data_IF_290408274637
#
_entry.id   IF_290408274637
#
_cell.length_a   1.000
_cell.length_b   1.000
_cell.length_c   1.000
_cell.angle_alpha   90.00
_cell.angle_beta   90.00
_cell.angle_gamma   90.00
#
_symmetry.space_group_name_H-M   'P 1'
#
loop_
_entity.id
_entity.type
_entity.pdbx_description
1 polymer ?
#
# COMPACT_ATOMS: atom_id res chain seq x y z
N UNK A 1 62.63 -30.54 25.33
CA UNK A 1 62.15 -29.43 25.54
C UNK A 1 61.64 -29.60 24.00
N UNK A 2 60.06 -29.19 24.27
CA UNK A 2 58.62 -29.47 23.10
C UNK A 2 58.31 -28.65 22.13
N UNK A 3 58.29 -29.14 21.11
CA UNK A 3 57.22 -29.21 20.24
C UNK A 3 56.58 -28.10 19.47
N UNK A 4 56.50 -28.12 18.75
CA UNK A 4 55.24 -27.66 17.58
C UNK A 4 55.49 -25.98 16.48
N UNK A 5 55.99 -26.14 15.34
CA UNK A 5 55.77 -24.92 14.51
C UNK A 5 54.31 -24.35 14.06
N UNK A 6 54.39 -23.44 14.66
CA UNK A 6 53.55 -22.90 13.83
C UNK A 6 53.20 -22.01 12.43
N UNK A 7 51.74 -22.53 11.92
CA UNK A 7 51.48 -21.77 10.71
C UNK A 7 50.81 -20.86 10.91
N UNK A 8 50.96 -19.41 10.26
CA UNK A 8 50.09 -18.32 10.56
C UNK A 8 49.32 -18.46 9.02
N UNK A 9 48.32 -18.41 8.45
CA UNK A 9 47.97 -18.22 7.20
C UNK A 9 47.17 -16.31 7.08
N UNK A 10 47.48 -15.93 5.70
CA UNK A 10 46.65 -15.07 4.84
C UNK A 10 46.02 -13.61 5.65
N UNK A 11 46.62 -13.04 4.92
CA UNK A 11 46.05 -11.85 3.68
C UNK A 11 46.84 -11.02 2.90
N UNK A 12 46.51 -10.64 1.63
CA UNK A 12 46.57 -9.14 1.49
C UNK A 12 45.49 -8.77 0.67
N UNK A 13 45.01 -7.29 1.03
CA UNK A 13 44.10 -6.29 0.39
C UNK A 13 44.72 -6.70 -1.60
N UNK A 14 43.07 -6.80 -2.15
CA UNK A 14 43.21 -6.21 -2.87
C UNK A 14 41.87 -5.20 -2.92
N UNK A 15 41.49 -4.08 -3.70
CA UNK A 15 40.38 -2.92 -3.87
C UNK A 15 39.54 -3.91 -5.14
N UNK A 16 38.31 -3.72 -5.00
CA UNK A 16 37.45 -4.21 -6.04
C UNK A 16 37.67 -3.40 -7.52
N UNK A 17 37.55 -4.41 -8.51
CA UNK A 17 37.64 -3.60 -9.88
C UNK A 17 36.14 -3.51 -10.21
N UNK A 18 35.77 -2.39 -10.51
CA UNK A 18 34.38 -2.13 -11.06
C UNK A 18 33.73 -3.05 -12.26
N UNK A 19 32.75 -3.34 -12.13
CA UNK A 19 32.36 -4.29 -13.38
C UNK A 19 30.70 -3.60 -13.79
N UNK A 20 31.15 -2.45 -14.54
CA UNK A 20 30.03 -2.67 -15.40
C UNK A 20 28.90 -3.31 -15.92
N UNK A 21 27.72 -3.54 -15.63
CA UNK A 21 26.55 -4.07 -16.04
C UNK A 21 26.39 -3.87 -17.57
N UNK A 22 26.96 -4.73 -18.57
CA UNK A 22 25.84 -4.36 -20.05
C UNK A 22 24.49 -5.46 -19.69
N UNK A 23 23.74 -4.53 -19.86
CA UNK A 23 22.09 -4.85 -19.89
C UNK A 23 22.14 -5.52 -21.19
N UNK A 24 22.39 -7.13 -21.54
CA UNK A 24 22.41 -7.97 -22.61
C UNK A 24 21.17 -8.69 -22.44
N UNK A 25 19.95 -8.02 -23.64
CA UNK A 25 18.70 -8.70 -23.43
C UNK A 25 18.83 -9.78 -24.36
N UNK A 26 18.84 -10.90 -23.37
CA UNK A 26 18.91 -12.17 -24.71
C UNK A 26 18.00 -12.47 -25.63
N UNK A 27 17.54 -11.98 -26.86
CA UNK A 27 16.43 -12.53 -27.25
C UNK A 27 17.27 -14.19 -28.13
N UNK A 28 16.78 -15.08 -27.96
CA UNK A 28 17.23 -16.03 -29.14
C UNK A 28 16.70 -15.81 -30.56
N UNK A 29 17.28 -15.44 -31.70
CA UNK A 29 16.29 -15.76 -32.77
C UNK A 29 16.30 -17.68 -33.38
N UNK A 30 14.83 -17.89 -33.58
CA UNK A 30 14.78 -18.71 -34.43
C UNK A 30 14.99 -18.40 -36.15
N UNK A 31 15.84 -18.95 -37.34
CA UNK A 31 15.67 -18.30 -38.52
C UNK A 31 14.90 -18.99 -39.08
N UNK A 32 14.54 -18.16 -39.98
CA UNK A 32 14.41 -18.26 -41.51
C UNK A 32 13.49 -16.98 -41.92
N UNK A 33 13.80 -17.28 -43.39
CA UNK A 33 13.36 -16.08 -44.49
C UNK A 33 13.24 -14.71 -44.73
N UNK A 34 13.83 -14.37 -46.19
CA UNK A 34 14.91 -12.75 -46.60
C UNK A 34 12.67 -11.95 -46.06
N UNK A 35 13.07 -10.86 -46.35
CA UNK A 35 12.94 -9.64 -47.55
C UNK A 35 13.44 -7.89 -47.04
N UNK A 36 14.04 -7.94 -48.03
CA UNK A 36 14.65 -6.11 -47.71
C UNK A 36 13.23 -5.19 -47.47
N UNK A 37 13.24 -3.96 -46.77
CA UNK A 37 13.33 -2.76 -46.93
C UNK A 37 13.26 -1.73 -45.58
N UNK A 38 14.29 -0.89 -45.92
CA UNK A 38 14.45 0.04 -44.71
C UNK A 38 13.05 1.11 -44.76
N UNK A 39 12.46 1.54 -43.46
CA UNK A 39 11.68 2.61 -43.50
C UNK A 39 11.77 2.96 -41.86
N UNK A 40 11.94 3.82 -41.71
CA UNK A 40 12.08 4.37 -40.07
C UNK A 40 10.51 4.67 -40.13
N UNK A 41 10.16 3.91 -38.54
CA UNK A 41 8.81 3.70 -37.81
C UNK A 41 9.34 5.13 -36.41
N UNK A 42 8.80 5.96 -36.61
CA UNK A 42 8.37 6.94 -35.98
C UNK A 42 8.02 6.22 -34.06
N UNK A 43 8.72 6.50 -33.09
CA UNK A 43 8.18 6.07 -31.81
C UNK A 43 6.43 6.44 -31.71
N UNK A 44 5.68 6.19 -31.92
CA UNK A 44 3.92 6.29 -31.80
C UNK A 44 3.48 5.26 -30.48
N UNK A 45 3.50 6.08 -29.17
CA UNK A 45 3.02 4.96 -28.26
C UNK A 45 1.40 4.80 -28.71
N UNK A 46 1.23 3.60 -29.01
CA UNK A 46 -0.10 3.14 -29.86
C UNK A 46 -0.46 2.09 -28.56
N UNK A 47 -1.74 2.24 -27.84
CA UNK A 47 -2.49 1.20 -26.76
C UNK A 47 -1.47 0.10 -26.66
N UNK A 48 -0.94 0.28 -25.63
CA UNK A 48 -0.91 -0.73 -24.70
C UNK A 48 -2.13 -1.18 -23.83
N UNK A 49 -3.04 -2.20 -24.53
CA UNK A 49 -4.00 -2.89 -23.71
C UNK A 49 -3.41 -4.01 -22.79
N UNK A 50 -4.16 -2.95 -21.59
CA UNK A 50 -4.04 -3.86 -20.20
C UNK A 50 -4.72 -4.96 -20.42
N UNK A 51 -3.66 -6.14 -20.38
CA UNK A 51 -4.50 -7.14 -20.36
C UNK A 51 -4.74 -7.46 -18.87
N UNK A 52 -6.05 -7.97 -18.65
CA UNK A 52 -6.37 -8.04 -17.74
C UNK A 52 -6.66 -9.90 -16.71
N UNK A 53 -5.40 -10.04 -17.30
CA UNK A 53 -4.70 -11.23 -16.77
C UNK A 53 -4.62 -10.98 -15.19
N UNK A 54 -5.41 -11.80 -14.20
CA UNK A 54 -5.36 -11.57 -12.96
C UNK A 54 -3.90 -12.14 -12.08
N UNK A 55 -3.19 -11.05 -12.01
CA UNK A 55 -1.32 -11.27 -11.33
C UNK A 55 -1.75 -12.66 -10.37
N UNK A 56 -1.27 -13.79 -10.85
CA UNK A 56 -0.84 -14.91 -9.94
C UNK A 56 -0.40 -14.49 -8.51
N UNK A 57 -0.24 -13.35 -8.18
CA UNK A 57 0.59 -12.80 -7.07
C UNK A 57 -0.55 -13.03 -5.92
N UNK A 58 -0.27 -13.96 -5.04
CA UNK A 58 -0.95 -13.97 -3.75
C UNK A 58 0.36 -13.92 -2.42
N UNK A 59 0.13 -12.75 -1.77
CA UNK A 59 0.88 -12.43 -1.01
C UNK A 59 0.15 -13.31 0.21
N UNK A 60 0.96 -14.63 1.19
CA UNK A 60 0.19 -14.97 1.91
C UNK A 60 0.32 -14.42 3.37
N UNK A 61 -1.26 -13.53 3.81
CA UNK A 61 -0.98 -13.06 4.86
C UNK A 61 -1.33 -13.91 6.02
N UNK A 62 -0.46 -13.65 7.26
CA UNK A 62 -0.50 -14.60 8.55
C UNK A 62 -1.62 -14.72 8.67
N UNK A 63 -2.25 -16.29 9.06
CA UNK A 63 -3.81 -16.86 9.14
C UNK A 63 -4.04 -15.76 10.59
N UNK A 64 -3.00 -15.55 11.76
CA UNK A 64 -3.61 -14.38 13.09
C UNK A 64 -4.14 -13.24 12.49
N UNK A 65 -3.56 -12.41 11.46
CA UNK A 65 -4.29 -11.60 10.62
C UNK A 65 -5.49 -11.17 10.00
N UNK A 66 -6.07 -12.70 9.70
CA UNK A 66 -6.93 -12.63 8.80
C UNK A 66 -8.39 -13.31 9.64
N UNK A 67 -7.43 -14.47 10.90
CA UNK A 67 -8.48 -14.26 12.30
C UNK A 67 -8.72 -13.14 13.28
N UNK A 68 -7.87 -12.19 13.34
CA UNK A 68 -7.96 -10.82 13.88
C UNK A 68 -9.01 -9.91 13.00
N UNK A 69 -8.63 -10.09 11.33
CA UNK A 69 -9.89 -9.12 10.52
C UNK A 69 -11.26 -9.59 10.96
N UNK A 70 -11.50 -10.73 10.76
CA UNK A 70 -12.78 -11.50 10.80
C UNK A 70 -13.39 -11.20 12.53
N UNK A 71 -12.65 -11.21 13.45
CA UNK A 71 -13.23 -10.90 14.08
C UNK A 71 -13.23 -9.70 15.05
N UNK A 72 -12.30 -8.84 14.31
CA UNK A 72 -12.62 -7.32 14.46
C UNK A 72 -14.28 -6.69 14.86
N UNK A 73 -14.42 -6.18 15.89
CA UNK A 73 -15.46 -5.59 15.93
C UNK A 73 -15.29 -4.33 15.63
N UNK A 74 -14.50 -3.40 15.12
CA UNK A 74 -14.24 -1.90 14.99
C UNK A 74 -14.42 -1.69 13.57
N UNK A 75 -13.79 -2.65 13.19
CA UNK A 75 -13.82 -2.85 12.05
C UNK A 75 -14.74 -2.95 11.22
N UNK A 76 -15.62 -3.76 11.22
CA UNK A 76 -17.29 -4.31 11.08
C UNK A 76 -17.84 -3.06 11.09
N UNK A 77 -17.97 -2.25 12.20
CA UNK A 77 -18.47 -1.09 12.48
C UNK A 77 -18.10 0.24 11.79
N UNK A 78 -17.12 0.18 11.34
CA UNK A 78 -16.96 1.38 10.38
C UNK A 78 -17.17 1.05 8.86
N UNK A 79 -16.97 -0.22 8.61
CA UNK A 79 -17.25 -0.59 7.36
C UNK A 79 -19.04 -0.72 7.48
N UNK A 80 -19.62 -0.55 8.04
CA UNK A 80 -21.10 -0.26 8.59
C UNK A 80 -21.86 1.26 8.70
N UNK A 81 -20.81 1.81 9.37
CA UNK A 81 -21.31 3.04 9.28
C UNK A 81 -20.96 3.84 7.93
N UNK A 82 -19.87 3.56 6.92
CA UNK A 82 -19.05 3.90 5.80
C UNK A 82 -20.37 3.39 4.82
N UNK A 83 -20.98 2.41 4.94
CA UNK A 83 -22.35 2.04 4.24
C UNK A 83 -23.57 3.01 4.35
N UNK A 84 -23.52 4.13 5.43
CA UNK A 84 -25.02 4.53 5.45
C UNK A 84 -24.36 5.82 4.97
N UNK A 85 -23.14 6.40 4.90
CA UNK A 85 -22.27 7.40 4.46
C UNK A 85 -22.32 7.88 2.66
N UNK A 86 -22.11 6.67 2.47
CA UNK A 86 -21.12 6.11 0.66
C UNK A 86 -22.29 6.85 -0.36
N UNK A 87 -23.24 7.06 -0.14
CA UNK A 87 -24.49 7.50 -1.08
C UNK A 87 -24.54 8.71 -0.89
N UNK A 88 -24.34 9.50 0.07
CA UNK A 88 -24.00 11.24 0.24
C UNK A 88 -23.24 11.66 -0.61
N UNK A 89 -22.44 11.02 -0.87
CA UNK A 89 -20.89 11.51 -1.29
C UNK A 89 -20.95 11.15 -3.18
N UNK A 90 -22.22 10.04 -3.61
CA UNK A 90 -22.32 9.58 -4.89
C UNK A 90 -23.20 10.44 -5.74
N UNK A 91 -23.84 11.49 -4.74
CA UNK A 91 -24.93 12.65 -5.60
C UNK A 91 -24.12 14.00 -5.80
N UNK A 92 -24.11 13.63 -7.07
CA UNK A 92 -23.50 14.92 -8.15
C UNK A 92 -23.85 16.30 -7.41
N UNK A 93 -22.80 17.30 -6.64
CA UNK A 93 -22.90 18.29 -5.58
C UNK A 93 -22.69 19.62 -6.85
N UNK A 94 -23.45 20.60 -6.94
CA UNK A 94 -23.35 21.84 -7.81
C UNK A 94 -22.02 22.17 -7.36
N UNK A 95 -21.49 22.53 -5.87
CA UNK A 95 -20.27 23.33 -5.71
C UNK A 95 -19.71 21.81 -4.87
N UNK A 96 -18.35 21.98 -4.59
CA UNK A 96 -16.92 21.82 -4.41
C UNK A 96 -16.92 21.91 -2.98
N UNK A 97 -17.50 23.12 -2.87
CA UNK A 97 -17.76 23.54 -0.81
C UNK A 97 -18.81 22.82 -0.15
N UNK A 98 -19.61 22.48 -0.77
CA UNK A 98 -20.88 21.32 -0.10
C UNK A 98 -20.05 20.35 0.24
N UNK A 99 -19.36 19.50 -0.90
CA UNK A 99 -18.90 18.41 -1.19
C UNK A 99 -18.17 18.31 -0.11
N UNK A 100 -16.62 19.20 0.20
CA UNK A 100 -16.24 19.45 1.44
C UNK A 100 -16.63 19.38 3.02
N UNK A 101 -17.71 19.80 3.07
CA UNK A 101 -18.66 20.00 4.32
C UNK A 101 -18.91 19.25 4.69
N UNK A 102 -19.87 17.95 3.66
CA UNK A 102 -20.01 16.90 4.02
C UNK A 102 -18.79 15.61 4.18
N UNK A 103 -17.76 16.20 3.01
CA UNK A 103 -16.65 15.19 3.91
C UNK A 103 -16.54 15.00 5.09
N UNK A 104 -16.34 16.62 5.54
CA UNK A 104 -16.08 16.78 7.16
C UNK A 104 -17.03 16.21 7.94
N UNK A 105 -17.75 16.48 7.76
CA UNK A 105 -18.99 15.65 8.89
C UNK A 105 -18.91 14.48 8.87
N UNK A 106 -18.80 13.75 7.64
CA UNK A 106 -18.69 12.02 7.56
C UNK A 106 -17.25 11.99 8.09
N UNK A 107 -16.37 12.44 7.64
CA UNK A 107 -14.83 12.33 8.44
C UNK A 107 -15.12 12.32 10.02
N UNK A 108 -15.54 13.61 10.35
CA UNK A 108 -15.78 13.52 12.09
C UNK A 108 -16.61 12.22 12.87
N UNK A 109 -17.76 11.92 11.97
CA UNK A 109 -18.22 10.78 12.72
C UNK A 109 -17.51 9.65 12.54
N UNK A 110 -16.67 9.25 11.36
CA UNK A 110 -15.54 7.94 10.99
C UNK A 110 -14.78 8.29 11.97
N UNK A 111 -14.30 9.27 12.47
CA UNK A 111 -12.30 9.48 12.75
C UNK A 111 -12.19 8.68 14.10
N UNK A 112 -12.85 8.77 15.05
CA UNK A 112 -12.43 7.72 16.29
C UNK A 112 -12.26 6.67 16.10
N UNK A 113 -13.26 6.08 15.73
CA UNK A 113 -13.60 4.41 14.54
C UNK A 113 -12.64 4.07 13.98
N UNK A 114 -11.79 5.24 13.38
CA UNK A 114 -10.87 4.74 12.29
C UNK A 114 -9.47 4.65 13.22
N UNK A 115 -9.15 5.40 13.95
CA UNK A 115 -8.17 6.02 15.01
C UNK A 115 -8.06 4.10 15.86
N UNK A 116 -9.49 3.84 16.84
CA UNK A 116 -9.27 2.61 17.05
C UNK A 116 -9.14 1.24 16.59
N UNK A 117 -9.71 1.26 14.87
CA UNK A 117 -9.61 0.19 14.28
C UNK A 117 -8.20 0.32 13.65
N UNK A 118 -6.72 1.01 13.63
CA UNK A 118 -5.62 1.23 13.50
C UNK A 118 -4.98 0.69 14.70
N UNK A 119 -5.46 1.05 15.78
CA UNK A 119 -4.57 0.45 16.86
C UNK A 119 -4.67 -0.82 17.07
N UNK A 120 -6.06 -1.27 17.26
CA UNK A 120 -5.94 -2.74 16.80
C UNK A 120 -4.66 -3.96 16.10
N UNK A 121 -4.37 -2.93 14.93
CA UNK A 121 -3.60 -3.73 14.18
C UNK A 121 -1.86 -2.98 14.31
N UNK A 122 -1.95 -2.12 14.75
CA UNK A 122 -0.58 -1.29 14.46
C UNK A 122 -0.27 -0.56 15.64
N UNK A 123 0.70 -0.81 16.20
CA UNK A 123 1.02 -0.14 17.66
C UNK A 123 2.70 0.74 17.03
N UNK A 124 1.88 1.64 15.81
CA UNK A 124 3.29 2.74 15.31
C UNK A 124 2.57 4.00 14.91
N UNK A 125 3.04 5.41 14.79
CA UNK A 125 2.24 6.42 15.01
C UNK A 125 1.35 6.29 13.60
N UNK A 126 0.17 6.77 14.08
CA UNK A 126 -0.79 7.17 12.72
C UNK A 126 -0.36 8.35 12.00
N UNK A 127 0.40 8.34 10.80
CA UNK A 127 0.48 9.35 9.74
C UNK A 127 0.07 8.67 8.52
N UNK A 128 0.28 9.83 7.09
CA UNK A 128 -0.34 9.66 6.26
C UNK A 128 -0.20 8.59 5.72
N UNK A 129 1.86 8.29 5.70
CA UNK A 129 1.91 6.48 5.28
C UNK A 129 1.68 5.49 5.70
N UNK A 130 1.31 5.57 7.02
CA UNK A 130 0.80 4.16 7.69
C UNK A 130 -0.81 4.52 8.04
N UNK A 131 -1.46 4.87 7.49
CA UNK A 131 -2.63 4.97 7.39
C UNK A 131 -2.95 4.79 6.02
N UNK A 132 -2.29 5.12 4.83
CA UNK A 132 -2.93 4.43 3.91
C UNK A 132 -2.75 2.96 3.25
N UNK A 133 -1.18 2.65 4.17
CA UNK A 133 -0.61 1.58 4.22
C UNK A 133 -1.57 0.64 4.87
N UNK A 134 -2.21 0.70 6.23
CA UNK A 134 -3.16 0.01 6.77
C UNK A 134 -4.38 0.01 5.93
N UNK A 135 -4.69 1.10 5.36
CA UNK A 135 -5.94 0.64 4.60
C UNK A 135 -6.25 -0.22 2.80
N UNK A 136 -4.84 -0.12 2.73
CA UNK A 136 -4.45 -0.98 1.21
C UNK A 136 -4.33 -3.22 2.65
N UNK A 137 -3.65 -2.54 3.94
CA UNK A 137 -3.65 -3.84 4.33
C UNK A 137 -4.83 -4.60 4.36
N UNK A 138 -5.94 -3.90 4.81
CA UNK A 138 -7.44 -4.34 5.44
C UNK A 138 -8.09 -4.44 4.33
N UNK A 139 -8.07 -4.04 2.97
CA UNK A 139 -8.46 -4.33 1.90
C UNK A 139 -7.78 -5.48 1.19
N UNK A 140 -6.98 -6.09 1.26
CA UNK A 140 -5.88 -7.12 0.93
C UNK A 140 -6.61 -8.54 2.08
N UNK A 141 -6.75 -8.00 3.48
CA UNK A 141 -6.87 -8.99 4.62
C UNK A 141 -8.09 -9.77 3.80
N UNK A 142 -9.28 -8.83 3.53
CA UNK A 142 -10.37 -8.89 3.32
C UNK A 142 -10.72 -9.83 1.92
N UNK A 143 -10.15 -9.51 0.64
CA UNK A 143 -10.14 -10.49 -0.42
C UNK A 143 -9.60 -11.55 0.03
N UNK A 144 -8.33 -11.83 0.60
CA UNK A 144 -7.72 -13.25 0.79
C UNK A 144 -8.63 -14.10 2.01
N UNK A 145 -9.54 -13.06 2.38
CA UNK A 145 -10.30 -14.21 3.59
C UNK A 145 -11.94 -14.06 3.38
N UNK A 146 -11.96 -13.91 1.20
CA UNK A 146 -12.87 -14.41 0.91
C UNK A 146 -14.46 -13.24 1.23
N UNK A 147 -13.68 -11.99 1.85
CA UNK A 147 -15.08 -10.80 2.00
C UNK A 147 -15.33 -9.65 0.95
N UNK A 148 -15.20 -10.28 -0.13
CA UNK A 148 -15.43 -9.43 -1.58
C UNK A 148 -16.21 -8.08 -1.29
N UNK A 149 -16.72 -8.33 -0.61
CA UNK A 149 -18.27 -7.05 -0.54
C UNK A 149 -17.33 -5.76 0.52
N UNK A 150 -16.48 -6.93 1.52
CA UNK A 150 -15.58 -5.95 2.57
C UNK A 150 -14.40 -5.11 1.90
N UNK A 151 -13.76 -5.64 1.09
CA UNK A 151 -12.52 -5.33 0.02
C UNK A 151 -13.14 -4.43 -0.41
N UNK A 152 -13.98 -4.51 -1.24
CA UNK A 152 -14.62 -3.06 -2.29
C UNK A 152 -15.31 -1.74 -1.30
N UNK A 153 -14.91 -1.50 0.00
CA UNK A 153 -15.89 -1.05 0.95
C UNK A 153 -14.67 -0.27 1.44
N UNK A 154 -13.85 -0.96 1.70
CA UNK A 154 -12.27 -1.01 1.89
C UNK A 154 -11.39 -0.11 1.39
N UNK A 155 -11.53 0.02 -0.07
CA UNK A 155 -11.33 0.31 -1.41
C UNK A 155 -11.99 2.20 -1.31
N UNK A 156 -13.84 1.72 -1.43
CA UNK A 156 -14.27 3.21 -0.99
C UNK A 156 -13.85 4.04 -0.39
N UNK A 157 -13.28 3.68 0.98
CA UNK A 157 -12.96 4.39 2.34
C UNK A 157 -11.08 4.71 1.69
N UNK A 158 -10.51 3.70 1.60
CA UNK A 158 -9.41 4.26 0.99
C UNK A 158 -9.38 5.96 -0.01
N UNK A 159 -10.25 5.57 -1.06
CA UNK A 159 -10.65 6.72 -1.75
C UNK A 159 -10.96 8.00 -1.40
N UNK A 160 -12.23 7.80 -0.10
CA UNK A 160 -12.38 8.96 0.67
C UNK A 160 -11.66 9.36 1.85
N UNK A 161 -10.55 8.70 1.96
CA UNK A 161 -9.48 8.80 2.75
C UNK A 161 -8.41 9.92 2.19
N UNK A 162 -7.90 9.57 0.78
CA UNK A 162 -7.38 10.06 0.47
C UNK A 162 -8.00 11.81 -0.24
N UNK A 163 -9.09 11.29 -0.71
CA UNK A 163 -9.85 12.81 -0.73
C UNK A 163 -10.01 13.84 0.64
N UNK A 164 -10.13 13.44 1.72
CA UNK A 164 -9.85 14.09 2.56
C UNK A 164 -8.70 14.82 3.17
N UNK A 165 -7.67 13.87 2.83
CA UNK A 165 -6.29 14.71 2.91
C UNK A 165 -5.81 15.59 1.86
N UNK A 166 -6.04 15.21 0.44
CA UNK A 166 -5.88 16.21 -0.67
C UNK A 166 -6.63 17.23 -0.24
N UNK A 167 -7.45 17.42 0.54
CA UNK A 167 -8.39 18.50 1.46
C UNK A 167 -8.01 18.92 2.61
N UNK A 168 -6.95 19.19 3.36
CA UNK A 168 -6.78 19.04 4.26
C UNK A 168 -7.51 18.78 5.57
N UNK A 169 -8.45 17.84 5.63
CA UNK A 169 -9.37 17.49 6.40
C UNK A 169 -9.00 16.31 7.56
N UNK A 170 -7.47 15.97 7.30
CA UNK A 170 -6.67 14.90 7.77
C UNK A 170 -5.92 15.57 8.99
N UNK A 171 -5.73 17.01 8.56
CA UNK A 171 -4.64 17.71 9.41
C UNK A 171 -5.02 17.28 10.80
N UNK A 172 -5.63 17.45 11.58
CA UNK A 172 -5.72 17.42 13.24
C UNK A 172 -5.87 15.34 13.65
N UNK A 173 -6.05 14.08 12.73
CA UNK A 173 -5.09 12.94 12.96
C UNK A 173 -4.35 12.85 13.24
N UNK A 174 -2.98 13.52 12.20
CA UNK A 174 -1.59 13.69 12.04
C UNK A 174 -1.19 14.64 13.32
N UNK A 175 -1.72 15.30 13.71
CA UNK A 175 -1.24 16.47 14.86
C UNK A 175 -1.38 15.79 16.18
N UNK A 176 -1.31 14.46 15.86
CA UNK A 176 -1.75 13.99 17.68
C UNK A 176 -0.46 13.59 18.37
N UNK A 177 0.76 14.21 18.50
CA UNK A 177 1.92 14.29 19.22
C UNK A 177 1.15 13.33 20.44
N UNK A 178 2.63 12.33 20.99
CA UNK A 178 2.03 11.80 21.91
C UNK A 178 2.31 12.68 23.08
N UNK A 179 1.33 12.78 23.78
CA UNK A 179 1.43 13.34 25.55
C UNK A 179 2.85 12.55 26.03
N UNK A 180 3.83 12.90 26.02
CA UNK A 180 4.75 12.14 27.11
C UNK A 180 3.76 12.12 28.10
N UNK A 181 3.59 11.24 28.78
CA UNK A 181 2.97 10.87 29.89
C UNK A 181 4.63 10.90 30.82
N UNK A 182 4.78 12.05 31.06
CA UNK A 182 6.12 12.53 31.99
C UNK A 182 5.71 11.66 33.38
N UNK A 183 6.50 10.26 33.67
CA UNK A 183 6.32 9.60 34.73
C UNK A 183 6.92 10.41 35.83
N UNK A 184 5.83 10.92 36.46
CA UNK A 184 6.28 11.85 37.86
C UNK A 184 6.25 10.63 38.65
N UNK A 185 7.11 10.62 39.41
CA UNK A 185 7.85 9.81 40.71
C UNK A 185 7.08 10.19 41.88
#
# INVERSE_FOLDING_TARGET
MEKSTYRVSKEPSCMPPSLSSPIGIYTKPATDTQYKTKKQRSFLFGNVIISEEPSNFSIPLKKKDQERYLNSFLKKKLLQLWKKHRHILSVSHPSEEKTNQERKQIYEELKMLLIQSYEEDFNIPLIPFTLFGWLQYVKLTAQITGKAKDAKQWDELALFFQQCHKNHLLTDLFEQRPVNKSLDQ
#
